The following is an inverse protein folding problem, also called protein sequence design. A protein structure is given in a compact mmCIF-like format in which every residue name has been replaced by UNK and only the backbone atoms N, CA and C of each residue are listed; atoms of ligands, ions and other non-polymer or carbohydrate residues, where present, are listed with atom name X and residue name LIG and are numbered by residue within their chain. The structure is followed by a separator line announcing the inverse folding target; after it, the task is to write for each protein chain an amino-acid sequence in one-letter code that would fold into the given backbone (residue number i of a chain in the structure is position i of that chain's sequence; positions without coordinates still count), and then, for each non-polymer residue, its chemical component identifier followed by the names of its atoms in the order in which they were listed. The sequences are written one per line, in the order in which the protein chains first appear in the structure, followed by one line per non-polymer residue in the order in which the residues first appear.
data_IF_635550653995
#
_entry.id   IF_635550653995
#
_cell.length_a   1.000
_cell.length_b   1.000
_cell.length_c   1.000
_cell.angle_alpha   90.00
_cell.angle_beta   90.00
_cell.angle_gamma   90.00
#
_symmetry.space_group_name_H-M   'P 1'
#
loop_
_entity.id
_entity.type
_entity.pdbx_description
1 polymer ?
#
# COMPACT_ATOMS: atom_id res chain seq x y z
N UNK A 1 51.72 6.64 29.50
CA UNK A 1 50.46 5.23 29.39
C UNK A 1 50.14 5.27 30.85
N UNK A 2 48.47 5.89 30.32
CA UNK A 2 47.61 5.52 31.56
C UNK A 2 46.48 4.83 31.04
N UNK A 3 46.17 3.78 31.11
CA UNK A 3 45.11 2.59 30.35
C UNK A 3 43.56 3.33 31.55
N UNK A 4 42.79 3.71 30.96
CA UNK A 4 40.90 3.89 32.08
C UNK A 4 40.64 3.21 31.10
N UNK A 5 39.95 2.13 31.35
CA UNK A 5 38.97 1.35 31.09
C UNK A 5 37.55 1.78 31.58
N UNK A 6 36.45 1.10 31.30
CA UNK A 6 35.16 0.96 31.14
C UNK A 6 34.19 1.47 31.44
N UNK A 7 33.53 1.82 30.44
CA UNK A 7 31.43 1.77 30.46
C UNK A 7 30.21 2.42 31.28
N UNK A 8 29.83 2.87 30.56
CA UNK A 8 28.80 2.99 30.92
C UNK A 8 28.08 4.43 30.01
N UNK A 9 26.68 4.59 29.57
CA UNK A 9 25.32 4.15 29.48
C UNK A 9 24.71 4.75 28.29
N UNK A 10 23.96 2.97 27.66
CA UNK A 10 23.22 3.41 26.76
C UNK A 10 22.09 3.89 27.00
N UNK A 11 21.84 5.81 26.32
CA UNK A 11 20.62 6.17 26.78
C UNK A 11 20.05 6.05 25.24
N UNK A 12 19.13 5.40 24.62
CA UNK A 12 18.12 4.93 24.31
C UNK A 12 16.88 5.34 24.45
N UNK A 13 16.77 6.44 24.11
CA UNK A 13 15.47 7.67 24.59
C UNK A 13 14.25 6.70 24.02
N UNK A 14 13.44 6.23 24.06
CA UNK A 14 12.39 5.46 23.82
C UNK A 14 11.37 7.11 23.21
N UNK A 15 11.43 7.08 21.98
CA UNK A 15 10.46 8.00 21.77
C UNK A 15 9.22 7.11 21.39
N UNK A 16 8.24 7.18 22.67
CA UNK A 16 6.78 6.66 22.17
C UNK A 16 5.76 7.03 21.85
N UNK A 17 5.55 7.57 19.98
CA UNK A 17 4.63 7.60 19.57
C UNK A 17 2.98 7.53 20.04
N UNK A 18 2.55 7.70 20.68
CA UNK A 18 1.48 7.29 21.11
C UNK A 18 0.44 8.26 20.06
N UNK A 19 -0.07 7.96 19.04
CA UNK A 19 -1.33 8.36 18.71
C UNK A 19 -2.34 7.13 18.31
N UNK A 20 -3.27 7.02 19.03
CA UNK A 20 -4.23 6.34 18.53
C UNK A 20 -5.65 7.30 18.81
N UNK A 21 -5.40 7.78 17.71
CA UNK A 21 -6.83 8.83 17.32
C UNK A 21 -7.86 7.19 16.59
N UNK A 22 -8.94 7.23 17.28
CA UNK A 22 -9.53 6.26 16.77
C UNK A 22 -10.37 6.75 15.27
N UNK A 23 -10.34 6.01 14.95
CA UNK A 23 -10.85 6.35 13.47
C UNK A 23 -12.30 6.26 13.30
N UNK A 24 -13.27 7.38 13.50
CA UNK A 24 -14.31 7.87 13.16
C UNK A 24 -15.03 6.67 11.88
N UNK A 25 -15.65 6.01 12.41
CA UNK A 25 -16.01 5.03 10.82
C UNK A 25 -17.42 6.04 10.61
N UNK A 26 -16.90 6.75 9.87
CA UNK A 26 -18.30 7.41 9.14
C UNK A 26 -18.50 6.84 7.92
N UNK A 27 -19.44 5.83 7.52
CA UNK A 27 -19.79 5.48 6.32
C UNK A 27 -19.52 6.21 5.21
N UNK A 28 -18.35 6.90 4.94
CA UNK A 28 -17.37 7.78 3.97
C UNK A 28 -16.83 6.44 2.56
N UNK A 29 -17.70 6.59 1.70
CA UNK A 29 -17.73 5.98 0.52
C UNK A 29 -16.14 5.45 0.23
N UNK A 30 -15.51 4.60 -0.24
CA UNK A 30 -14.17 4.38 -0.37
C UNK A 30 -13.38 5.53 -1.62
N UNK A 31 -12.77 6.66 -1.48
CA UNK A 31 -12.66 7.50 -2.62
C UNK A 31 -12.25 7.44 -3.94
N UNK A 32 -12.65 8.00 -4.58
CA UNK A 32 -12.72 7.80 -6.53
C UNK A 32 -11.54 6.98 -6.81
N UNK A 33 -10.58 8.12 -6.37
CA UNK A 33 -9.39 7.33 -7.06
C UNK A 33 -8.63 5.75 -6.47
N UNK A 34 -9.03 5.32 -5.18
CA UNK A 34 -9.33 4.06 -5.35
C UNK A 34 -9.86 3.16 -5.94
N UNK A 35 -10.99 3.52 -6.14
CA UNK A 35 -11.93 2.95 -6.82
C UNK A 35 -11.58 2.40 -8.56
N UNK A 36 -11.47 3.54 -9.00
CA UNK A 36 -10.59 3.74 -9.93
C UNK A 36 -9.50 2.82 -10.29
N UNK A 37 -8.38 2.82 -9.38
CA UNK A 37 -7.14 2.21 -9.46
C UNK A 37 -7.43 0.28 -9.35
N UNK A 38 -8.49 0.01 -8.52
CA UNK A 38 -8.51 -0.87 -8.08
C UNK A 38 -9.21 -2.09 -9.28
N UNK A 39 -10.44 -0.67 -9.71
CA UNK A 39 -10.71 -0.84 -11.62
C UNK A 39 -10.05 -1.74 -12.42
N UNK A 40 -9.14 -0.19 -12.63
CA UNK A 40 -8.10 -0.80 -13.62
C UNK A 40 -6.81 -2.26 -13.87
N UNK A 41 -6.49 -1.60 -12.21
CA UNK A 41 -6.12 -2.75 -12.04
C UNK A 41 -6.52 -4.72 -12.33
N UNK A 42 -7.89 -5.02 -12.06
CA UNK A 42 -8.81 -5.88 -12.44
C UNK A 42 -9.02 -6.14 -14.01
N UNK A 43 -8.71 -4.84 -14.40
CA UNK A 43 -9.11 -5.00 -15.68
C UNK A 43 -8.03 -5.78 -16.29
N UNK A 44 -6.71 -5.05 -16.07
CA UNK A 44 -5.33 -5.96 -16.57
C UNK A 44 -5.18 -7.20 -15.83
N UNK A 45 -5.68 -7.71 -14.61
CA UNK A 45 -6.07 -9.35 -14.18
C UNK A 45 -6.69 -9.33 -15.20
N UNK A 46 -7.64 -9.46 -15.41
CA UNK A 46 -9.04 -10.12 -16.23
C UNK A 46 -8.24 -10.15 -17.85
N UNK A 47 -7.75 -9.75 -17.99
CA UNK A 47 -6.31 -9.21 -19.91
C UNK A 47 -5.54 -10.82 -19.26
N UNK A 48 -4.84 -10.36 -18.22
CA UNK A 48 -3.74 -11.65 -18.00
C UNK A 48 -4.09 -13.13 -17.89
N UNK A 49 -5.28 -12.89 -17.07
CA UNK A 49 -5.74 -14.47 -17.01
C UNK A 49 -6.28 -15.06 -18.42
N UNK A 50 -6.38 -14.25 -19.26
CA UNK A 50 -6.55 -15.12 -20.72
C UNK A 50 -5.62 -15.49 -21.29
N UNK A 51 -3.95 -14.94 -20.69
CA UNK A 51 -2.86 -15.35 -21.67
C UNK A 51 -2.64 -17.31 -21.10
N UNK A 52 -1.77 -17.69 -22.32
CA UNK A 52 -1.79 -19.13 -22.04
C UNK A 52 -0.40 -18.83 -20.78
N UNK A 53 -0.54 -19.50 -19.86
CA UNK A 53 0.61 -19.92 -18.52
C UNK A 53 0.62 -19.13 -17.41
N UNK A 54 -0.40 -18.08 -17.71
CA UNK A 54 -0.06 -16.66 -16.53
C UNK A 54 -1.13 -17.26 -15.40
N UNK A 55 -2.17 -18.20 -15.21
CA UNK A 55 -3.12 -18.23 -13.94
C UNK A 55 -2.61 -18.52 -12.80
N UNK A 56 -1.58 -19.21 -12.72
CA UNK A 56 -1.06 -19.27 -11.28
C UNK A 56 -0.53 -17.65 -10.76
N UNK A 57 0.13 -17.27 -11.60
CA UNK A 57 0.67 -15.65 -11.75
C UNK A 57 -0.36 -14.66 -11.23
N UNK A 58 -1.10 -14.59 -11.74
CA UNK A 58 -2.46 -14.33 -12.17
C UNK A 58 -2.77 -14.55 -10.36
N UNK A 59 -3.66 -15.33 -10.13
CA UNK A 59 -4.17 -16.00 -9.18
C UNK A 59 -3.44 -15.58 -7.96
N UNK A 60 -1.97 -15.33 -7.82
CA UNK A 60 -0.87 -14.34 -6.75
C UNK A 60 -1.70 -13.12 -6.69
N UNK A 61 -1.33 -12.21 -7.61
CA UNK A 61 -1.61 -10.88 -7.87
C UNK A 61 -2.68 -10.69 -7.48
N UNK A 62 -4.06 -11.30 -8.05
CA UNK A 62 -5.38 -10.84 -7.00
C UNK A 62 -5.58 -11.26 -5.61
N UNK A 63 -4.97 -11.97 -5.21
CA UNK A 63 -4.79 -12.38 -3.88
C UNK A 63 -4.30 -11.31 -3.18
N UNK A 64 -3.22 -10.79 -3.61
CA UNK A 64 -2.09 -9.48 -3.25
C UNK A 64 -3.16 -8.20 -2.97
N UNK A 65 -3.92 -8.44 -3.93
CA UNK A 65 -4.95 -6.81 -4.59
C UNK A 65 -5.84 -6.84 -3.65
N UNK A 66 -6.76 -8.28 -3.40
CA UNK A 66 -7.72 -8.39 -2.25
C UNK A 66 -7.52 -8.32 -1.01
N UNK A 67 -6.32 -8.62 -0.61
CA UNK A 67 -5.28 -8.11 1.07
C UNK A 67 -4.97 -6.62 0.93
N UNK A 68 -4.51 -6.10 0.14
CA UNK A 68 -4.18 -4.55 -0.19
C UNK A 68 -5.66 -3.45 0.22
N UNK A 69 -6.74 -4.23 -0.64
CA UNK A 69 -8.11 -3.47 -0.66
C UNK A 69 -8.55 -3.74 0.44
N UNK A 70 -8.46 -4.56 1.33
CA UNK A 70 -8.67 -4.77 3.02
C UNK A 70 -8.03 -4.08 3.63
N UNK A 71 -6.78 -4.04 3.61
CA UNK A 71 -5.78 -3.02 4.07
C UNK A 71 -6.01 -1.14 3.99
N UNK A 72 -6.21 -0.91 2.98
CA UNK A 72 -6.78 0.54 2.59
C UNK A 72 -8.21 0.66 2.85
N UNK A 73 -9.07 -0.18 3.36
CA UNK A 73 -10.33 -0.21 3.81
C UNK A 73 -10.84 0.14 5.66
N UNK A 74 -9.29 -0.39 5.91
CA UNK A 74 -9.08 -0.18 7.47
C UNK A 74 -8.00 1.01 7.66
N UNK A 75 -7.75 1.89 6.44
CA UNK A 75 -6.64 2.89 7.25
C UNK A 75 -7.93 4.63 7.10
N UNK A 76 -7.81 5.54 7.48
CA UNK A 76 -8.06 6.35 7.50
C UNK A 76 -8.48 6.95 6.19
N UNK A 77 -9.57 8.04 6.15
CA UNK A 77 -9.87 8.66 4.42
C UNK A 77 -8.93 9.21 3.89
N UNK A 78 -8.54 10.31 4.64
CA UNK A 78 -6.97 10.90 4.06
C UNK A 78 -6.40 10.07 3.64
N UNK A 79 -5.52 9.35 4.26
CA UNK A 79 -4.84 8.47 3.86
C UNK A 79 -5.00 7.02 2.80
N UNK A 80 -6.32 6.83 3.01
CA UNK A 80 -6.56 6.30 1.51
C UNK A 80 -6.44 7.02 0.29
N UNK A 81 -7.30 8.46 -0.10
CA UNK A 81 -6.92 9.30 -0.49
C UNK A 81 -5.42 9.57 -1.38
N UNK A 82 -4.73 9.73 -0.35
CA UNK A 82 -3.32 9.95 -0.62
C UNK A 82 -2.69 8.58 -1.14
N UNK A 83 -2.82 7.20 -0.87
CA UNK A 83 -2.19 5.94 -1.34
C UNK A 83 -2.83 6.08 -2.69
N UNK A 84 -3.98 6.06 -2.54
CA UNK A 84 -4.62 5.58 -4.31
C UNK A 84 -4.04 6.91 -5.22
N UNK A 85 -3.88 7.74 -4.45
CA UNK A 85 -3.39 8.96 -5.52
C UNK A 85 -2.01 8.81 -6.24
N UNK A 86 -0.83 8.51 -5.47
CA UNK A 86 0.10 7.88 -5.44
C UNK A 86 -0.01 6.57 -6.20
N UNK A 87 -0.70 5.50 -6.10
CA UNK A 87 -1.00 4.17 -6.70
C UNK A 87 -1.55 4.55 -8.42
N UNK A 88 -2.43 5.43 -8.68
CA UNK A 88 -3.05 6.03 -9.91
C UNK A 88 -1.84 6.08 -10.64
N UNK A 89 -1.10 7.24 -10.32
CA UNK A 89 -0.13 8.01 -10.75
C UNK A 89 0.99 6.43 -11.15
N UNK A 90 1.46 6.00 -10.49
CA UNK A 90 2.11 5.03 -10.94
C UNK A 90 1.78 4.09 -11.63
N UNK A 91 0.95 3.57 -11.40
CA UNK A 91 -0.05 2.42 -12.69
C UNK A 91 -0.05 3.33 -13.89
N UNK A 92 -0.28 4.68 -14.04
CA UNK A 92 -0.45 5.47 -15.05
C UNK A 92 0.80 5.58 -16.06
N UNK A 93 2.27 5.90 -15.24
CA UNK A 93 3.40 6.24 -15.89
C UNK A 93 3.56 4.38 -16.40
N UNK A 94 3.53 3.54 -15.52
CA UNK A 94 3.64 2.29 -15.95
C UNK A 94 2.64 1.68 -17.21
N UNK A 95 1.68 2.46 -17.07
CA UNK A 95 0.98 1.76 -18.58
C UNK A 95 1.78 2.69 -19.67
N UNK A 96 2.08 3.57 -19.56
CA UNK A 96 2.32 4.69 -20.25
C UNK A 96 4.18 4.03 -21.40
N UNK A 97 4.48 3.62 -19.87
CA UNK A 97 5.60 2.83 -21.03
C UNK A 97 5.87 1.78 -21.68
N UNK A 98 4.40 0.75 -21.61
CA UNK A 98 4.08 0.09 -22.58
C UNK A 98 3.37 0.00 -23.29
N UNK A 99 3.13 1.36 -23.55
CA UNK A 99 2.77 1.75 -25.18
C UNK A 99 3.72 2.13 -25.95
N UNK A 100 4.61 2.21 -25.73
CA UNK A 100 5.87 3.41 -26.73
C UNK A 100 6.66 1.71 -26.72
#
# INVERSE_FOLDING_TARGET
MKKISIILAALFSTVSFSVFSTPLKTNEALPEQCVQLFKETENLIAQAEKQPGTHTQVSKIKNKLNQSKKQILEMEFATQLKSCNIGLARFNNMKNYSEE
#
